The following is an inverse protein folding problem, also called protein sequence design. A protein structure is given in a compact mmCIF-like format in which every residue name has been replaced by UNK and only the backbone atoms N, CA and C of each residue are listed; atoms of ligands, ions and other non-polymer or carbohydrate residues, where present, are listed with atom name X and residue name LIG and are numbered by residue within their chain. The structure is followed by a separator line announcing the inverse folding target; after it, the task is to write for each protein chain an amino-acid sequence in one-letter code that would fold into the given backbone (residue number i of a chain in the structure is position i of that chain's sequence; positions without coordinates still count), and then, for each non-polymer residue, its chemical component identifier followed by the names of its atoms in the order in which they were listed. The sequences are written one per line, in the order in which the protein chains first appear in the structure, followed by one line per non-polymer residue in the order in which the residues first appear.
data_IF_712917193689
#
_entry.id   IF_712917193689
#
_cell.length_a   1.000
_cell.length_b   1.000
_cell.length_c   1.000
_cell.angle_alpha   90.00
_cell.angle_beta   90.00
_cell.angle_gamma   90.00
#
_symmetry.space_group_name_H-M   'P 1'
#
loop_
_entity.id
_entity.type
_entity.pdbx_description
1 polymer ?
#
# COMPACT_ATOMS: atom_id res chain seq x y z
N UNK A 1 7.27 10.74 -11.46
CA UNK A 1 5.47 11.18 -11.56
C UNK A 1 5.03 10.89 -10.09
N UNK A 2 3.22 10.97 -10.05
CA UNK A 2 3.23 11.60 -8.45
C UNK A 2 2.67 10.39 -8.69
N UNK A 3 2.77 10.17 -7.68
CA UNK A 3 2.48 9.04 -6.51
C UNK A 3 2.12 8.98 -5.15
N UNK A 4 1.38 7.99 -4.12
CA UNK A 4 1.08 7.96 -3.24
C UNK A 4 2.01 7.09 -2.66
N UNK A 5 2.67 7.85 -1.18
CA UNK A 5 3.67 6.32 -0.67
C UNK A 5 3.10 6.35 1.14
N UNK A 6 2.78 5.33 1.44
CA UNK A 6 2.67 4.95 2.99
C UNK A 6 3.35 4.33 3.77
N UNK A 7 4.04 5.13 4.30
CA UNK A 7 5.23 4.84 5.00
C UNK A 7 4.99 5.15 6.87
N UNK A 8 5.54 4.53 7.67
CA UNK A 8 5.09 4.69 8.97
C UNK A 8 3.76 5.01 9.65
N UNK A 9 2.82 4.44 8.36
CA UNK A 9 1.11 5.43 8.73
C UNK A 9 1.35 6.13 8.21
N UNK A 10 1.90 6.89 7.85
CA UNK A 10 2.04 8.10 7.07
C UNK A 10 1.53 8.67 5.26
N UNK A 11 0.64 8.32 5.03
CA UNK A 11 0.16 8.15 3.52
C UNK A 11 0.69 9.64 2.78
N UNK A 12 1.62 9.91 2.33
CA UNK A 12 2.00 11.24 1.53
C UNK A 12 2.34 11.23 -0.49
N UNK A 13 1.75 12.34 -0.54
CA UNK A 13 2.05 12.45 -1.79
C UNK A 13 3.21 12.69 -2.30
N UNK A 14 4.24 12.24 -3.42
CA UNK A 14 5.24 12.36 -3.64
C UNK A 14 5.95 12.36 -5.05
N UNK A 15 6.75 12.95 -5.83
CA UNK A 15 6.77 13.02 -7.05
C UNK A 15 8.20 12.07 -6.92
N UNK A 16 8.09 11.02 -7.95
CA UNK A 16 9.55 10.19 -8.22
C UNK A 16 9.98 9.72 -9.30
N UNK A 17 10.95 9.87 -9.75
CA UNK A 17 11.73 9.28 -11.10
C UNK A 17 10.73 7.71 -11.11
N UNK A 18 10.38 7.79 -12.48
CA UNK A 18 9.76 6.62 -13.17
C UNK A 18 10.91 5.69 -13.37
N UNK A 19 10.38 4.38 -12.81
CA UNK A 19 11.86 3.19 -12.93
C UNK A 19 11.91 2.47 -11.95
N UNK A 20 11.78 0.97 -12.08
CA UNK A 20 11.98 0.09 -11.72
C UNK A 20 12.71 0.16 -10.00
N UNK A 21 14.03 0.55 -10.26
CA UNK A 21 15.19 1.10 -9.26
C UNK A 21 14.28 1.66 -7.81
N UNK A 22 13.81 2.86 -8.44
CA UNK A 22 12.92 3.63 -7.46
C UNK A 22 11.97 3.41 -6.92
N UNK A 23 10.97 2.11 -7.50
CA UNK A 23 10.08 1.65 -6.60
C UNK A 23 10.76 0.50 -5.56
N UNK A 24 11.94 0.22 -5.83
CA UNK A 24 12.49 -0.87 -5.23
C UNK A 24 12.89 -0.48 -3.68
N UNK A 25 14.01 0.72 -4.37
CA UNK A 25 14.49 1.21 -2.69
C UNK A 25 12.96 1.77 -2.57
N UNK A 26 12.23 1.71 -2.42
CA UNK A 26 10.84 2.87 -1.41
C UNK A 26 10.67 1.87 -0.93
N UNK A 27 10.20 0.53 -1.43
CA UNK A 27 9.45 -0.91 -1.32
C UNK A 27 10.79 -1.51 -0.09
N UNK A 28 12.16 -1.51 -0.20
CA UNK A 28 12.90 -2.44 -0.03
C UNK A 28 13.34 -3.46 -0.37
N UNK A 29 12.86 -3.72 -1.62
CA UNK A 29 13.32 -4.81 -1.99
C UNK A 29 12.40 -4.98 -3.22
N UNK A 30 12.24 -6.58 -4.41
CA UNK A 30 11.65 -6.67 -5.08
C UNK A 30 10.54 -6.15 -5.00
N UNK A 31 9.79 -5.69 -6.25
CA UNK A 31 8.31 -5.40 -6.22
C UNK A 31 7.33 -6.55 -6.19
N UNK A 32 5.83 -6.54 -5.47
CA UNK A 32 4.58 -7.06 -5.94
C UNK A 32 3.69 -6.31 -6.13
N UNK A 33 2.98 -6.49 -6.72
CA UNK A 33 1.45 -5.86 -7.06
C UNK A 33 0.55 -6.55 -6.46
N UNK A 34 0.28 -6.95 -5.35
CA UNK A 34 -1.24 -7.54 -4.76
C UNK A 34 -2.46 -7.20 -5.78
N UNK A 35 -3.30 -8.29 -5.44
CA UNK A 35 -5.12 -7.45 -5.37
C UNK A 35 -4.93 -7.48 -3.73
N UNK A 36 -5.57 -6.05 -4.08
CA UNK A 36 -6.19 -5.41 -2.82
C UNK A 36 -7.96 -4.86 -2.45
N UNK A 37 -8.58 -5.60 -3.49
CA UNK A 37 -9.85 -5.10 -3.38
C UNK A 37 -10.42 -4.92 -4.82
N UNK A 38 -11.54 -4.79 -4.66
CA UNK A 38 -12.21 -4.51 -6.31
C UNK A 38 -11.93 -2.71 -6.34
N UNK A 39 -12.59 -2.01 -5.37
CA UNK A 39 -12.26 -0.53 -5.63
C UNK A 39 -11.48 -0.15 -6.30
N UNK A 40 -9.61 -0.79 -5.53
CA UNK A 40 -8.70 -0.02 -6.46
C UNK A 40 -8.05 -1.04 -8.00
N UNK A 41 -8.84 -2.29 -7.91
CA UNK A 41 -8.56 -2.54 -8.94
C UNK A 41 -9.14 -2.35 -10.24
N UNK A 42 -10.87 -1.86 -9.95
CA UNK A 42 -11.63 -1.44 -10.94
C UNK A 42 -11.38 -0.03 -11.55
N UNK A 43 -10.23 0.90 -10.35
CA UNK A 43 -9.85 2.27 -10.79
C UNK A 43 -8.16 2.47 -11.20
N UNK A 44 -7.67 0.97 -11.82
CA UNK A 44 -6.72 1.19 -12.49
C UNK A 44 -5.50 1.63 -11.13
N UNK A 45 -5.74 1.00 -9.89
CA UNK A 45 -4.66 1.72 -9.00
C UNK A 45 -4.04 0.43 -8.33
N UNK A 46 -2.73 0.36 -8.62
CA UNK A 46 -2.24 -0.65 -8.27
C UNK A 46 -1.29 0.08 -6.81
N UNK A 47 -1.38 -1.31 -6.31
CA UNK A 47 -0.60 -0.91 -4.67
C UNK A 47 0.84 -2.20 -4.81
N UNK A 48 1.89 -0.95 -4.92
CA UNK A 48 3.04 -1.69 -4.73
C UNK A 48 3.76 -2.06 -3.92
N UNK A 49 4.53 -3.10 -3.22
CA UNK A 49 4.81 -3.65 -2.07
C UNK A 49 5.90 -4.45 -2.08
N UNK A 50 6.76 -4.77 -1.33
CA UNK A 50 7.89 -5.64 -0.95
C UNK A 50 7.12 -7.02 -1.13
N UNK A 51 7.65 -7.97 -1.58
CA UNK A 51 7.06 -9.39 -2.22
C UNK A 51 7.81 -10.11 -1.03
N UNK A 52 8.33 -9.92 -0.12
CA UNK A 52 9.24 -10.40 0.55
C UNK A 52 8.87 -9.67 2.74
N UNK A 53 8.23 -8.51 2.46
CA UNK A 53 7.80 -7.77 3.53
C UNK A 53 7.68 -8.62 5.06
N UNK A 54 6.47 -9.65 4.82
CA UNK A 54 6.29 -10.02 5.87
C UNK A 54 7.79 -10.99 6.39
N UNK A 55 8.62 -11.66 5.56
CA UNK A 55 10.01 -12.29 5.93
C UNK A 55 11.09 -11.61 6.04
N UNK A 56 10.93 -10.31 6.11
CA UNK A 56 12.21 -9.62 6.32
C UNK A 56 11.95 -8.60 8.19
N UNK A 57 12.86 -9.24 8.92
CA UNK A 57 13.13 -8.45 10.41
C UNK A 57 13.31 -7.24 10.46
N UNK A 58 12.51 -6.86 11.11
CA UNK A 58 12.16 -4.98 11.60
C UNK A 58 11.31 -4.25 10.58
N UNK A 59 10.70 -5.26 9.50
CA UNK A 59 9.78 -4.35 8.69
C UNK A 59 8.68 -4.04 9.28
N UNK A 60 8.13 -3.30 9.62
CA UNK A 60 6.78 -2.46 10.31
C UNK A 60 5.66 -2.74 9.55
N UNK A 61 4.19 -3.46 10.23
CA UNK A 61 3.12 -3.23 9.51
C UNK A 61 2.45 -2.11 8.72
N UNK A 62 2.05 -1.99 7.71
CA UNK A 62 1.46 -0.32 7.40
C UNK A 62 -0.14 -0.56 6.98
N UNK A 63 -1.07 -1.63 6.49
CA UNK A 63 -2.14 -1.94 6.50
C UNK A 63 -2.88 -3.48 6.58
N UNK A 64 -3.70 -3.35 7.86
CA UNK A 64 -4.46 -4.05 7.95
C UNK A 64 -6.08 -4.57 6.70
N UNK A 65 -5.99 -5.52 6.36
CA UNK A 65 -6.86 -6.05 5.22
C UNK A 65 -8.03 -6.61 6.36
N UNK A 66 -9.47 -6.00 6.33
CA UNK A 66 -10.29 -6.43 6.99
C UNK A 66 -11.66 -7.09 5.70
N UNK A 67 -12.27 -8.25 6.44
CA UNK A 67 -13.41 -8.54 5.28
C UNK A 67 -15.09 -7.41 5.57
N UNK A 68 -15.16 -6.99 5.01
CA UNK A 68 -16.09 -6.03 5.10
C UNK A 68 -17.56 -6.75 5.90
N UNK A 69 -18.10 -7.79 5.26
CA UNK A 69 -19.04 -8.17 6.09
C UNK A 69 -18.65 -8.99 7.23
N UNK A 70 -17.74 -9.70 7.62
CA UNK A 70 -17.50 -10.85 8.59
C UNK A 70 -16.72 -9.80 9.90
N UNK A 71 -15.83 -8.61 9.35
CA UNK A 71 -14.78 -7.78 10.05
C UNK A 71 -13.77 -8.77 10.45
N UNK A 72 -13.57 -10.13 9.64
CA UNK A 72 -12.59 -10.85 9.99
C UNK A 72 -11.16 -10.07 9.37
N UNK A 73 -10.01 -10.64 10.08
CA UNK A 73 -8.57 -9.74 9.70
C UNK A 73 -8.07 -11.13 8.37
N UNK A 74 -7.73 -10.20 7.00
CA UNK A 74 -7.79 -11.22 5.84
C UNK A 74 -6.36 -11.30 5.84
N UNK A 75 -5.37 -10.09 5.85
CA UNK A 75 -4.51 -10.29 5.88
C UNK A 75 -3.45 -8.80 6.67
N UNK A 76 -2.47 -8.65 6.79
CA UNK A 76 -1.28 -7.65 6.63
C UNK A 76 -0.18 -7.22 6.17
N UNK A 77 -0.04 -6.15 5.67
CA UNK A 77 0.67 -5.77 4.64
C UNK A 77 1.92 -4.90 5.55
N UNK A 78 3.47 -5.49 4.81
CA UNK A 78 4.52 -4.58 5.84
C UNK A 78 5.17 -4.05 5.09
N UNK A 79 5.76 -3.19 5.63
CA UNK A 79 6.96 -2.23 4.42
C UNK A 79 6.14 -1.34 3.57
N UNK A 80 6.88 -0.13 2.96
CA UNK A 80 6.02 0.98 2.96
C UNK A 80 5.65 0.42 0.78
N UNK A 81 4.61 1.18 1.05
CA UNK A 81 3.52 0.70 -0.04
C UNK A 81 3.54 1.66 -1.23
N UNK A 82 3.50 1.81 -2.17
CA UNK A 82 3.57 2.80 -3.57
C UNK A 82 2.01 2.68 -4.05
N UNK A 83 1.40 3.74 -4.38
CA UNK A 83 -0.37 3.87 -5.02
C UNK A 83 0.15 4.06 -6.29
N UNK A 84 0.13 3.37 -7.71
CA UNK A 84 0.12 4.19 -8.45
C UNK A 84 -0.80 3.60 -9.91
N UNK A 85 -0.74 4.07 -11.00
CA UNK A 85 -1.59 3.63 -11.92
C UNK A 85 -1.09 2.78 -13.14
N UNK A 86 -1.37 2.66 -13.69
CA UNK A 86 -0.55 1.84 -15.05
C UNK A 86 -1.58 2.30 -16.03
N UNK A 87 -0.86 2.15 -17.80
CA UNK A 87 -1.59 2.11 -19.19
C UNK A 87 -1.98 0.93 -19.43
N UNK A 88 -2.80 0.78 -20.89
CA UNK A 88 -2.66 -0.07 -21.04
C UNK A 88 -1.64 -1.35 -21.32
N UNK A 89 -0.73 -0.77 -21.58
CA UNK A 89 0.65 -1.80 -21.79
C UNK A 89 1.29 -2.21 -21.04
N UNK A 90 0.99 -1.69 -19.46
CA UNK A 90 1.16 -2.54 -18.02
C UNK A 90 2.35 -1.97 -17.66
N UNK A 91 2.84 -0.25 -18.00
CA UNK A 91 3.71 0.32 -17.08
C UNK A 91 2.92 1.13 -16.36
N UNK A 92 4.28 1.49 -15.58
CA UNK A 92 3.66 2.36 -14.15
C UNK A 92 3.54 3.77 -14.53
N UNK A 93 2.24 4.27 -14.51
CA UNK A 93 2.39 5.77 -14.32
C UNK A 93 1.61 6.20 -13.40
N UNK A 94 1.40 7.95 -13.52
CA UNK A 94 1.37 8.75 -12.30
C UNK A 94 -0.11 8.97 -11.77
N UNK A 95 -0.65 8.68 -10.66
CA UNK A 95 -1.88 8.66 -10.31
C UNK A 95 -3.04 10.20 -10.64
N UNK A 96 -4.03 9.45 -11.56
CA UNK A 96 -4.81 11.22 -11.20
C UNK A 96 -5.16 11.64 -9.97
N UNK A 97 -5.80 13.22 -10.07
CA UNK A 97 -6.09 13.34 -8.73
C UNK A 97 -7.54 12.26 -8.21
N UNK A 98 -8.56 11.89 -8.93
CA UNK A 98 -9.39 11.31 -8.47
C UNK A 98 -9.04 9.93 -8.19
N UNK A 99 -8.08 9.10 -8.43
CA UNK A 99 -7.30 8.16 -8.11
C UNK A 99 -6.75 8.41 -6.66
N UNK A 100 -6.12 9.77 -6.53
CA UNK A 100 -5.35 10.17 -5.38
C UNK A 100 -6.45 9.96 -4.30
N UNK A 101 -7.92 10.09 -4.55
CA UNK A 101 -9.28 10.83 -3.74
C UNK A 101 -9.62 9.37 -3.40
N UNK A 102 -9.33 8.70 -4.18
CA UNK A 102 -10.30 7.17 -3.82
C UNK A 102 -9.21 6.36 -2.76
N UNK A 103 -7.78 6.46 -2.98
CA UNK A 103 -6.78 6.22 -1.77
C UNK A 103 -6.75 6.78 -0.70
N UNK A 104 -6.89 8.18 -0.60
CA UNK A 104 -7.22 8.79 0.46
C UNK A 104 -8.40 8.02 1.38
N UNK A 105 -9.58 8.15 0.84
CA UNK A 105 -11.00 6.97 1.27
C UNK A 105 -10.57 6.27 1.66
N UNK A 106 -10.00 5.46 0.84
CA UNK A 106 -10.10 3.76 0.86
C UNK A 106 -9.20 4.06 2.41
N UNK A 107 -8.00 4.18 2.54
CA UNK A 107 -7.06 4.37 3.48
C UNK A 107 -7.35 5.57 4.94
N UNK A 108 -8.51 5.84 4.52
CA UNK A 108 -8.76 6.93 6.11
C UNK A 108 -8.99 6.95 7.08
N UNK A 109 -9.23 5.28 7.14
CA UNK A 109 -9.13 4.64 8.79
C UNK A 109 -7.92 4.38 9.46
N UNK A 110 -7.82 4.57 10.40
CA UNK A 110 -6.36 4.23 10.87
C UNK A 110 -6.55 3.25 12.59
N UNK A 111 -5.58 2.67 12.97
CA UNK A 111 -5.35 1.47 14.32
C UNK A 111 -4.40 1.61 14.46
N UNK A 112 -4.03 0.65 16.18
CA UNK A 112 -3.12 0.32 16.66
C UNK A 112 -3.09 -0.95 16.29
N UNK A 113 -2.04 -1.64 15.95
CA UNK A 113 -1.78 -3.07 15.85
C UNK A 113 -0.99 -2.98 17.24
N UNK A 114 -0.89 -4.26 18.30
CA UNK A 114 -0.01 -4.79 19.18
C UNK A 114 0.32 -6.14 18.25
N UNK A 115 1.68 -6.48 17.94
CA UNK A 115 2.56 -7.07 17.90
C UNK A 115 3.40 -7.40 19.22
N UNK A 116 3.19 -9.00 19.78
CA UNK A 116 3.86 -9.05 20.88
C UNK A 116 5.44 -8.94 21.35
N UNK A 117 5.90 -9.43 20.20
CA UNK A 117 7.45 -9.01 20.76
C UNK A 117 8.00 -7.66 19.94
N UNK A 118 7.60 -7.10 18.64
CA UNK A 118 7.78 -5.65 18.09
C UNK A 118 6.88 -4.91 18.48
N UNK A 119 6.41 -4.70 19.17
CA UNK A 119 5.37 -3.48 20.11
C UNK A 119 4.12 -2.88 19.13
N UNK A 120 3.47 -1.69 19.31
CA UNK A 120 2.57 -1.40 18.97
C UNK A 120 2.97 -0.27 17.43
N UNK A 121 1.79 -0.75 16.56
CA UNK A 121 2.22 0.17 15.34
C UNK A 121 0.54 0.76 14.86
N UNK A 122 0.61 2.04 14.60
CA UNK A 122 -0.29 2.85 13.85
C UNK A 122 -0.24 2.31 12.10
N UNK A 123 -1.38 1.84 11.68
CA UNK A 123 -1.62 1.23 10.82
C UNK A 123 -2.44 2.09 9.91
N UNK A 124 -3.04 1.54 8.66
CA UNK A 124 -3.99 2.25 7.92
C UNK A 124 -5.10 0.57 7.72
N UNK A 125 -6.65 1.09 7.66
CA UNK A 125 -7.16 0.01 7.41
C UNK A 125 -7.86 -0.04 6.59
N UNK A 126 -8.05 -1.43 5.64
CA UNK A 126 -8.54 -1.40 4.15
C UNK A 126 -9.84 -2.32 4.36
N UNK A 127 -10.82 -1.95 3.71
CA UNK A 127 -11.73 -2.87 4.16
C UNK A 127 -12.36 -3.30 2.46
N UNK A 128 -12.46 -4.97 2.34
CA UNK A 128 -12.41 -4.79 1.11
C UNK A 128 -13.86 -6.24 1.32
#
# INVERSE_FOLDING_TARGET
MKVLVLSNGNLETKEIPNGLETLQEIVGGYIEIPYLGDTFRDNEIDVIINEEGKLIEGMKPEIVILDGETEELLDIVYGNCIFASHDEEGNTTELTAEQLEIVEQELGLSAKVNLKKAGVFDVRVLIV
#
